data_IF_551352368728
#
_entry.id   IF_551352368728
#
_cell.length_a   1.000
_cell.length_b   1.000
_cell.length_c   1.000
_cell.angle_alpha   90.00
_cell.angle_beta   90.00
_cell.angle_gamma   90.00
#
_symmetry.space_group_name_H-M   'P 1'
#
loop_
_entity.id
_entity.type
_entity.pdbx_description
1 polymer ?
#
# COMPACT_ATOMS: atom_id res chain seq x y z
N UNK A 1 -13.68 -1.18 3.06
CA UNK A 1 -14.19 -0.19 3.32
C UNK A 1 -15.35 0.42 3.65
N UNK A 2 -16.43 0.00 4.66
CA UNK A 2 -18.20 0.62 4.41
C UNK A 2 -18.42 1.39 4.94
N UNK A 3 -19.16 2.58 3.99
CA UNK A 3 -18.96 3.49 4.29
C UNK A 3 -20.88 4.33 3.78
N UNK A 4 -21.57 4.91 4.02
CA UNK A 4 -22.59 5.19 4.30
C UNK A 4 -22.90 6.84 3.77
N UNK A 5 -23.18 6.98 2.83
CA UNK A 5 -23.59 8.45 2.10
C UNK A 5 -25.02 8.59 2.15
N UNK A 6 -25.19 9.54 2.92
CA UNK A 6 -27.33 10.28 2.71
C UNK A 6 -26.60 11.45 1.90
N UNK A 7 -27.41 11.39 1.05
CA UNK A 7 -27.95 12.52 -0.02
C UNK A 7 -29.04 12.33 0.12
N UNK A 8 -29.86 14.08 -0.57
CA UNK A 8 -31.11 14.44 -1.09
C UNK A 8 -31.24 14.62 -2.40
N UNK A 9 -32.32 14.58 -3.09
CA UNK A 9 -32.73 14.78 -4.70
C UNK A 9 -32.68 16.28 -5.30
N UNK A 10 -33.26 17.04 -3.95
CA UNK A 10 -33.61 18.49 -4.13
C UNK A 10 -32.08 19.12 -4.01
N UNK A 11 -31.30 18.61 -3.48
CA UNK A 11 -29.47 19.21 -3.88
C UNK A 11 -29.11 19.40 -4.33
N UNK A 12 -28.30 19.90 -5.53
CA UNK A 12 -27.85 19.99 -6.66
C UNK A 12 -26.46 19.24 -6.04
N UNK A 13 -25.91 19.73 -5.14
CA UNK A 13 -24.49 19.80 -4.89
C UNK A 13 -23.96 18.19 -4.84
N UNK A 14 -25.37 17.70 -4.40
CA UNK A 14 -25.94 15.94 -4.23
C UNK A 14 -25.54 15.54 -5.68
N UNK A 15 -26.53 15.97 -6.74
CA UNK A 15 -26.27 15.17 -7.51
C UNK A 15 -24.85 15.25 -8.70
N UNK A 16 -24.19 16.26 -8.74
CA UNK A 16 -22.99 16.51 -9.27
C UNK A 16 -21.86 15.11 -8.35
N UNK A 17 -22.42 15.32 -7.31
CA UNK A 17 -21.50 14.60 -6.03
C UNK A 17 -21.47 13.01 -6.55
N UNK A 18 -22.96 13.01 -6.43
CA UNK A 18 -23.24 11.10 -7.12
C UNK A 18 -22.76 11.23 -8.88
N UNK A 19 -22.85 11.72 -9.43
CA UNK A 19 -22.09 11.26 -11.05
C UNK A 19 -21.02 11.41 -10.99
N UNK A 20 -20.00 12.23 -9.75
CA UNK A 20 -18.58 11.94 -10.00
C UNK A 20 -18.08 10.53 -8.85
N UNK A 21 -19.18 10.11 -7.89
CA UNK A 21 -18.78 8.75 -7.42
C UNK A 21 -19.36 7.34 -8.28
N UNK A 22 -20.32 7.94 -9.15
CA UNK A 22 -20.61 7.32 -10.34
C UNK A 22 -19.93 6.45 -10.83
N UNK A 23 -18.73 7.39 -11.70
CA UNK A 23 -17.14 7.15 -12.48
C UNK A 23 -16.44 6.50 -11.75
N UNK A 24 -16.31 6.66 -10.49
CA UNK A 24 -14.83 6.14 -9.44
C UNK A 24 -15.52 4.31 -9.27
N UNK A 25 -14.48 3.68 -8.87
CA UNK A 25 -14.38 2.32 -8.30
C UNK A 25 -14.79 2.54 -6.82
N UNK A 26 -15.06 3.57 -6.03
CA UNK A 26 -15.40 3.66 -4.91
C UNK A 26 -16.99 3.29 -4.94
N UNK A 27 -18.05 3.06 -5.48
CA UNK A 27 -19.29 3.10 -5.57
C UNK A 27 -19.44 1.61 -5.25
N UNK A 28 -18.82 0.57 -5.30
CA UNK A 28 -19.07 -0.84 -5.00
C UNK A 28 -18.38 -0.83 -3.55
N UNK A 29 -18.55 0.29 -2.58
CA UNK A 29 -17.74 0.04 -1.41
C UNK A 29 -18.58 1.24 -0.35
N UNK A 30 -19.55 1.57 -0.64
CA UNK A 30 -20.77 2.59 -0.62
C UNK A 30 -22.22 2.25 -0.81
N UNK A 31 -22.32 3.02 0.22
CA UNK A 31 -24.32 2.36 0.78
C UNK A 31 -24.91 3.62 0.40
N UNK A 32 -25.71 4.11 -0.50
CA UNK A 32 -26.35 5.24 -0.84
C UNK A 32 -27.46 5.23 -0.25
N UNK A 33 -28.01 6.35 0.88
CA UNK A 33 -29.49 6.46 1.58
C UNK A 33 -30.01 7.70 1.06
N UNK A 34 -30.93 7.20 0.63
CA UNK A 34 -31.54 9.21 0.24
C UNK A 34 -32.51 9.25 1.64
N UNK A 35 -32.21 10.98 1.75
CA UNK A 35 -33.03 11.13 3.17
C UNK A 35 -34.11 12.04 2.72
N UNK A 36 -34.51 11.87 1.38
CA UNK A 36 -36.28 12.76 1.28
C UNK A 36 -37.29 12.23 1.86
N UNK A 37 -37.54 11.02 1.86
CA UNK A 37 -38.77 10.63 2.82
C UNK A 37 -38.52 9.88 4.16
N UNK A 38 -38.61 11.40 5.12
CA UNK A 38 -38.33 10.96 6.58
C UNK A 38 -39.79 11.24 7.23
N UNK A 39 -39.92 11.05 8.43
CA UNK A 39 -40.99 10.00 9.26
C UNK A 39 -40.17 10.78 10.98
N UNK A 40 -40.54 11.53 11.46
CA UNK A 40 -40.54 11.87 12.90
C UNK A 40 -40.88 10.91 13.68
N UNK A 41 -40.86 9.60 14.25
CA UNK A 41 -41.45 9.13 15.89
C UNK A 41 -40.56 8.60 16.53
N UNK A 42 -41.49 9.30 17.97
CA UNK A 42 -41.01 9.47 19.47
C UNK A 42 -39.49 10.54 19.56
N UNK A 43 -39.47 11.57 18.61
CA UNK A 43 -38.62 12.98 18.79
C UNK A 43 -37.13 12.23 18.34
N UNK A 44 -36.96 11.04 17.51
CA UNK A 44 -36.16 10.26 16.58
C UNK A 44 -36.61 10.58 14.86
N UNK A 45 -35.96 10.94 13.97
CA UNK A 45 -36.09 10.62 12.55
C UNK A 45 -36.12 9.89 12.31
N UNK A 46 -36.39 8.56 11.55
CA UNK A 46 -36.94 7.90 10.41
C UNK A 46 -36.42 8.01 9.24
N UNK A 47 -35.65 7.61 8.04
CA UNK A 47 -35.37 7.06 7.08
C UNK A 47 -36.36 5.97 6.51
N UNK A 48 -37.71 6.01 5.52
CA UNK A 48 -38.33 5.36 4.93
C UNK A 48 -37.35 5.16 3.71
N UNK A 49 -36.72 3.69 3.54
CA UNK A 49 -35.99 2.93 2.12
C UNK A 49 -37.60 2.87 1.09
N UNK A 50 -37.06 3.02 0.18
CA UNK A 50 -37.95 2.14 -1.11
C UNK A 50 -38.56 1.41 -0.95
N UNK A 51 -38.05 0.06 -0.30
CA UNK A 51 -38.64 -1.09 0.32
C UNK A 51 -39.85 -1.43 1.42
N UNK A 52 -39.79 0.25 1.95
CA UNK A 52 -40.51 0.16 3.07
C UNK A 52 -40.24 -0.17 4.41
N UNK A 53 -38.75 -0.59 4.22
CA UNK A 53 -37.53 -0.43 5.67
C UNK A 53 -37.28 0.92 6.12
N UNK A 54 -37.59 1.01 7.45
CA UNK A 54 -37.29 2.20 8.40
C UNK A 54 -35.84 1.86 9.14
N UNK A 55 -34.84 3.44 8.35
CA UNK A 55 -33.64 3.21 9.12
C UNK A 55 -33.38 4.61 9.92
N UNK A 56 -33.13 4.23 11.15
CA UNK A 56 -33.18 5.71 12.11
C UNK A 56 -31.88 6.54 11.55
N UNK A 57 -32.03 7.44 11.16
CA UNK A 57 -31.06 8.93 10.87
C UNK A 57 -30.29 8.77 12.08
N UNK A 58 -29.08 8.96 11.90
CA UNK A 58 -28.44 9.39 13.12
C UNK A 58 -28.08 11.10 13.43
N UNK A 59 -28.41 11.49 14.80
CA UNK A 59 -28.58 13.34 15.16
C UNK A 59 -27.08 13.93 14.52
N UNK A 60 -25.88 13.16 13.76
CA UNK A 60 -24.69 13.75 13.85
C UNK A 60 -24.42 14.38 12.68
N UNK A 61 -26.23 13.46 11.66
CA UNK A 61 -26.03 14.25 10.12
C UNK A 61 -27.09 15.35 10.22
N UNK A 62 -26.31 16.65 10.45
CA UNK A 62 -26.95 17.64 10.31
C UNK A 62 -27.42 18.47 8.52
N UNK A 63 -26.92 17.72 7.84
CA UNK A 63 -26.44 18.74 6.65
C UNK A 63 -26.38 17.88 5.38
N UNK A 64 -26.67 17.71 4.50
CA UNK A 64 -26.52 16.91 3.01
C UNK A 64 -25.66 17.70 2.18
N UNK A 65 -24.60 17.01 0.88
CA UNK A 65 -23.94 15.95 1.42
C UNK A 65 -23.48 15.46 2.61
N UNK A 66 -23.45 14.33 3.42
CA UNK A 66 -22.80 13.92 4.54
C UNK A 66 -22.51 12.29 4.32
N UNK A 67 -20.55 12.23 4.85
CA UNK A 67 -20.59 10.76 4.40
C UNK A 67 -19.89 10.16 6.09
N UNK A 68 -20.65 9.24 6.34
CA UNK A 68 -20.53 8.28 7.57
C UNK A 68 -19.93 7.55 7.31
N UNK A 69 -18.51 7.80 8.18
CA UNK A 69 -17.91 6.50 8.57
C UNK A 69 -17.77 5.22 9.06
N UNK A 70 -17.64 4.11 8.78
CA UNK A 70 -18.36 3.43 10.02
C UNK A 70 -17.56 2.62 10.59
N UNK A 71 -15.53 3.22 9.99
CA UNK A 71 -14.81 2.54 10.29
C UNK A 71 -14.16 3.39 11.01
N UNK A 72 -14.05 4.66 11.47
CA UNK A 72 -13.86 5.38 12.14
C UNK A 72 -14.72 6.70 13.43
N UNK A 73 -14.69 5.34 14.00
CA UNK A 73 -15.53 5.88 15.23
C UNK A 73 -16.69 6.54 14.34
N UNK A 74 -18.20 6.73 13.87
CA UNK A 74 -19.13 6.79 13.28
C UNK A 74 -18.98 8.49 12.71
N UNK A 75 -17.82 8.96 12.17
CA UNK A 75 -17.27 10.22 11.92
C UNK A 75 -18.31 10.99 10.83
N UNK A 76 -18.50 11.99 10.90
CA UNK A 76 -19.04 12.54 9.73
C UNK A 76 -18.60 13.60 9.04
N UNK A 77 -18.06 13.05 7.52
CA UNK A 77 -17.40 13.98 6.92
C UNK A 77 -18.81 14.97 6.28
N UNK A 78 -18.20 16.54 5.40
CA UNK A 78 -19.14 16.97 4.65
C UNK A 78 -18.59 17.83 3.80
N UNK A 79 -19.15 18.08 2.84
CA UNK A 79 -18.85 18.79 1.27
C UNK A 79 -17.53 18.44 0.62
N UNK A 80 -16.39 19.22 0.72
CA UNK A 80 -15.35 18.83 0.06
C UNK A 80 -14.91 18.14 0.83
N UNK A 81 -14.94 17.37 2.02
CA UNK A 81 -13.96 16.69 2.75
C UNK A 81 -14.04 15.19 2.29
N UNK A 82 -15.53 15.38 1.49
CA UNK A 82 -15.79 13.73 0.88
C UNK A 82 -15.24 13.53 -0.24
N UNK A 83 -15.45 14.90 -1.31
CA UNK A 83 -14.43 14.38 -2.07
C UNK A 83 -12.89 14.35 -1.98
N UNK A 84 -11.98 14.80 -0.86
CA UNK A 84 -10.80 14.59 -0.47
C UNK A 84 -10.87 13.04 -0.35
N UNK A 85 -11.68 12.25 0.53
CA UNK A 85 -11.47 11.10 0.97
C UNK A 85 -11.73 10.24 0.24
N UNK A 86 -13.12 10.27 -0.96
CA UNK A 86 -13.24 9.16 -1.81
C UNK A 86 -12.28 9.46 -3.23
N UNK A 87 -12.11 10.25 -2.92
CA UNK A 87 -10.86 10.68 -4.86
C UNK A 87 -9.59 10.20 -4.21
N UNK A 88 -8.90 9.21 -4.65
CA UNK A 88 -7.74 8.90 -4.31
C UNK A 88 -6.90 10.29 -4.45
N UNK A 89 -5.79 10.44 -3.63
CA UNK A 89 -4.67 11.42 -3.93
C UNK A 89 -4.24 11.35 -5.50
N UNK A 90 -5.15 12.47 -5.89
CA UNK A 90 -4.39 12.56 -7.38
C UNK A 90 -2.57 13.31 -7.05
N UNK A 91 -2.16 12.34 -6.34
CA UNK A 91 -0.52 12.76 -5.82
C UNK A 91 -0.17 11.71 -6.68
N UNK A 92 1.14 12.60 -7.37
CA UNK A 92 2.20 11.54 -8.08
C UNK A 92 1.81 11.71 -9.70
N UNK A 93 0.70 10.93 -10.00
CA UNK A 93 0.61 10.32 -12.22
C UNK A 93 0.39 12.01 -12.85
N UNK A 94 -0.27 13.02 -11.82
CA UNK A 94 -0.73 14.10 -12.75
C UNK A 94 0.66 15.12 -13.05
N UNK A 95 1.65 15.02 -12.46
CA UNK A 95 3.01 15.63 -13.12
C UNK A 95 3.31 14.81 -14.27
N UNK A 96 3.65 13.73 -14.21
CA UNK A 96 3.97 13.02 -15.04
C UNK A 96 3.18 12.75 -16.70
N UNK A 97 1.36 13.44 -16.41
CA UNK A 97 1.09 13.41 -17.65
C UNK A 97 1.40 15.07 -18.22
N UNK A 98 1.64 16.01 -17.21
CA UNK A 98 1.62 16.95 -17.99
C UNK A 98 3.01 17.21 -19.07
N UNK A 99 4.23 16.09 -19.26
CA UNK A 99 5.31 16.13 -19.70
C UNK A 99 5.51 15.02 -20.73
N UNK A 100 4.36 14.96 -21.32
CA UNK A 100 4.30 13.32 -22.24
C UNK A 100 3.75 13.69 -23.57
N UNK A 101 4.00 14.48 -24.51
CA UNK A 101 3.44 14.54 -26.08
C UNK A 101 4.19 14.13 -26.93
N UNK A 102 5.72 13.92 -26.43
CA UNK A 102 6.50 13.52 -27.54
C UNK A 102 7.46 12.96 -26.80
N UNK A 103 8.21 11.85 -26.84
CA UNK A 103 9.88 10.95 -26.38
C UNK A 103 10.61 12.13 -26.69
N UNK A 104 11.63 12.65 -26.59
CA UNK A 104 12.92 13.08 -26.65
C UNK A 104 13.31 12.08 -27.50
N UNK A 105 13.74 12.31 -29.08
CA UNK A 105 14.78 11.35 -29.76
C UNK A 105 16.38 11.16 -29.38
N UNK A 106 16.07 11.98 -28.33
CA UNK A 106 18.04 11.96 -27.24
C UNK A 106 17.77 11.39 -26.11
N UNK A 107 16.23 11.49 -25.49
CA UNK A 107 15.96 10.89 -24.28
C UNK A 107 16.35 9.10 -24.38
N UNK A 108 17.72 8.91 -24.64
CA UNK A 108 18.27 7.72 -24.20
C UNK A 108 18.15 7.69 -22.40
N UNK A 109 17.02 7.10 -22.20
CA UNK A 109 16.92 7.55 -20.47
C UNK A 109 18.32 7.10 -20.14
N UNK A 110 18.47 8.26 -19.02
CA UNK A 110 20.38 8.22 -18.73
C UNK A 110 20.06 7.09 -17.32
N UNK A 111 20.55 5.83 -17.96
CA UNK A 111 21.03 4.80 -17.20
C UNK A 111 19.81 4.27 -16.33
N UNK A 112 19.11 3.62 -17.20
CA UNK A 112 17.96 2.62 -16.66
C UNK A 112 18.11 1.03 -16.74
N UNK A 113 18.70 0.46 -18.15
CA UNK A 113 18.49 -1.07 -18.65
C UNK A 113 19.31 -1.48 -19.31
N UNK A 114 20.62 -1.84 -18.86
CA UNK A 114 22.12 -1.97 -19.72
C UNK A 114 22.97 -2.67 -18.89
N UNK A 115 23.67 -3.70 -18.79
CA UNK A 115 24.91 -3.83 -18.09
C UNK A 115 25.83 -2.98 -19.07
N UNK A 116 26.59 -1.25 -18.57
CA UNK A 116 27.83 -0.62 -19.21
C UNK A 116 29.03 -1.75 -18.71
N UNK A 117 29.15 -1.64 -20.20
CA UNK A 117 30.77 -2.50 -20.13
C UNK A 117 31.87 -1.36 -19.33
N UNK A 118 32.75 -2.12 -18.70
CA UNK A 118 33.82 -1.62 -17.86
C UNK A 118 35.33 -0.76 -18.98
N UNK A 119 34.87 -0.66 -20.05
CA UNK A 119 35.97 -0.98 -21.20
C UNK A 119 36.92 0.24 -21.29
N UNK A 120 35.49 1.19 -20.76
CA UNK A 120 36.37 2.80 -20.52
C UNK A 120 36.05 3.39 -19.31
N UNK A 121 37.33 3.28 -18.97
CA UNK A 121 37.33 4.28 -17.51
C UNK A 121 37.41 6.02 -17.93
N UNK A 122 37.14 6.74 -16.71
CA UNK A 122 36.96 7.63 -16.85
C UNK A 122 38.76 8.19 -16.48
N UNK A 123 39.26 9.75 -17.44
CA UNK A 123 40.18 10.05 -17.48
C UNK A 123 41.12 10.41 -16.26
N UNK A 124 40.07 10.37 -15.07
CA UNK A 124 40.66 10.74 -13.74
C UNK A 124 40.44 9.76 -12.57
N UNK A 125 40.75 8.37 -13.29
CA UNK A 125 40.05 7.30 -12.26
C UNK A 125 41.67 6.58 -11.76
N UNK A 126 42.22 6.95 -10.67
CA UNK A 126 43.60 5.77 -10.26
C UNK A 126 43.33 4.64 -10.21
N UNK A 127 44.71 4.08 -10.82
CA UNK A 127 45.07 2.63 -11.38
C UNK A 127 44.30 1.97 -9.89
N UNK A 128 44.85 2.14 -8.79
CA UNK A 128 44.36 1.67 -7.39
C UNK A 128 42.90 0.99 -7.42
N UNK A 129 42.20 2.33 -7.92
CA UNK A 129 40.83 2.12 -7.77
C UNK A 129 39.95 1.29 -9.10
N UNK A 130 41.14 0.90 -10.01
CA UNK A 130 40.30 0.47 -10.66
C UNK A 130 41.22 -1.38 -10.10
N UNK A 131 41.48 -1.87 -9.50
CA UNK A 131 41.72 -3.00 -8.93
C UNK A 131 40.59 -3.83 -8.53
N UNK A 132 40.72 -5.05 -8.24
CA UNK A 132 39.61 -6.02 -7.94
C UNK A 132 39.71 -5.65 -6.27
N UNK A 133 40.70 -5.16 -5.67
CA UNK A 133 40.67 -4.50 -4.19
C UNK A 133 40.18 -3.31 -4.10
N UNK A 134 40.34 -2.71 -5.42
CA UNK A 134 39.62 -0.89 -5.21
C UNK A 134 37.76 -0.58 -4.54
N UNK A 135 37.63 0.14 -4.17
CA UNK A 135 36.05 0.54 -3.96
C UNK A 135 35.62 1.09 -4.99
N UNK A 136 35.82 1.78 -5.81
CA UNK A 136 35.18 2.88 -6.97
C UNK A 136 35.14 3.71 -6.88
N UNK A 137 35.31 4.31 -5.66
CA UNK A 137 35.11 5.44 -4.87
C UNK A 137 34.04 6.04 -4.69
N UNK A 138 33.54 7.33 -4.69
CA UNK A 138 32.39 8.12 -4.94
C UNK A 138 31.70 8.17 -6.02
N UNK A 139 31.78 7.61 -7.46
CA UNK A 139 31.53 7.42 -8.32
C UNK A 139 30.21 6.59 -8.43
N UNK A 140 29.12 6.67 -9.90
CA UNK A 140 28.12 5.77 -9.99
C UNK A 140 28.32 4.57 -10.15
N UNK A 141 28.22 3.60 -9.56
CA UNK A 141 28.50 1.88 -9.48
C UNK A 141 27.10 1.76 -10.32
N UNK A 142 26.93 1.40 -12.17
CA UNK A 142 26.44 1.53 -12.77
C UNK A 142 25.57 -0.36 -12.65
N UNK A 143 24.46 -0.34 -11.53
CA UNK A 143 23.48 -1.23 -11.26
C UNK A 143 24.61 -1.96 -9.91
N UNK A 144 25.75 -1.79 -9.75
CA UNK A 144 26.96 -2.33 -9.09
C UNK A 144 26.81 -2.08 -7.99
N UNK A 145 26.89 -2.93 -6.64
CA UNK A 145 27.06 -2.25 -5.19
C UNK A 145 28.62 -2.64 -4.66
N UNK A 146 29.24 -2.02 -3.76
CA UNK A 146 29.83 -2.21 -2.95
C UNK A 146 30.17 -2.97 -1.88
N UNK A 147 31.25 -3.61 -1.89
CA UNK A 147 31.34 -5.07 -1.17
C UNK A 147 30.98 -4.81 0.37
N UNK A 148 31.11 -3.68 0.59
CA UNK A 148 30.84 -2.96 2.36
C UNK A 148 29.19 -2.78 2.31
N UNK A 149 28.06 -2.99 1.20
CA UNK A 149 26.88 -2.14 1.52
C UNK A 149 26.39 -3.13 2.33
N UNK A 150 26.36 -2.75 3.66
CA UNK A 150 25.62 -3.28 4.64
C UNK A 150 24.06 -3.39 4.60
N UNK A 151 23.76 -2.84 3.31
CA UNK A 151 21.93 -2.13 3.36
C UNK A 151 21.26 -3.48 2.80
N UNK A 152 22.27 -4.68 1.81
CA UNK A 152 21.26 -5.85 1.80
C UNK A 152 21.87 -6.79 2.50
N UNK A 153 20.98 -6.52 3.69
CA UNK A 153 20.51 -8.00 4.62
C UNK A 153 19.36 -8.28 4.26
N UNK A 154 19.22 -9.84 3.60
CA UNK A 154 18.20 -10.31 2.98
C UNK A 154 17.46 -11.21 4.58
N UNK A 155 16.47 -11.02 4.97
CA UNK A 155 15.39 -11.56 5.96
C UNK A 155 15.38 -12.99 5.74
N UNK A 156 16.61 -13.42 5.81
CA UNK A 156 16.39 -15.13 5.53
C UNK A 156 15.27 -15.49 7.04
N UNK A 157 14.72 -17.10 6.64
CA UNK A 157 13.69 -17.44 8.20
C UNK A 157 14.91 -17.94 9.14
N UNK A 158 14.62 -18.05 9.69
CA UNK A 158 15.32 -18.07 11.66
C UNK A 158 16.24 -19.84 10.73
N UNK A 159 17.29 -19.89 10.67
CA UNK A 159 18.10 -21.49 10.30
C UNK A 159 17.94 -22.16 11.85
N UNK A 160 16.59 -23.00 11.20
CA UNK A 160 16.22 -24.23 12.56
C UNK A 160 16.50 -25.66 12.44
N UNK A 161 17.91 -25.37 10.99
CA UNK A 161 18.49 -26.45 10.66
C UNK A 161 19.50 -27.15 11.82
N UNK A 162 18.39 -28.27 12.61
CA UNK A 162 19.56 -28.83 13.41
C UNK A 162 20.17 -29.98 12.60
N UNK A 163 21.64 -29.90 12.17
CA UNK A 163 22.39 -31.23 11.79
C UNK A 163 21.84 -32.42 12.56
N UNK A 164 21.78 -33.63 11.45
CA UNK A 164 21.43 -34.90 11.81
C UNK A 164 22.83 -35.59 11.98
N UNK A 165 23.98 -34.52 12.74
CA UNK A 165 24.60 -35.33 12.97
C UNK A 165 24.73 -36.39 14.29
N UNK A 166 24.84 -37.51 14.70
CA UNK A 166 24.53 -38.25 15.90
C UNK A 166 24.93 -37.51 16.87
N UNK A 167 24.57 -36.42 17.49
CA UNK A 167 25.15 -36.35 19.18
C UNK A 167 25.22 -37.11 20.34
N UNK A 168 26.27 -36.73 20.37
CA UNK A 168 26.49 -37.43 21.94
C UNK A 168 26.28 -39.03 22.15
N UNK A 169 26.60 -40.33 21.47
CA UNK A 169 26.88 -41.10 21.98
C UNK A 169 28.52 -41.14 22.58
N UNK A 170 28.42 -41.64 23.76
CA UNK A 170 29.74 -41.78 24.61
C UNK A 170 29.73 -43.19 24.40
N UNK A 171 31.34 -43.83 24.14
CA UNK A 171 31.55 -45.08 24.02
C UNK A 171 30.80 -45.91 25.04
N UNK A 172 31.06 -45.83 26.20
CA UNK A 172 30.29 -46.11 26.95
C UNK A 172 29.45 -46.46 27.28
N UNK A 173 28.24 -45.63 26.74
CA UNK A 173 26.47 -45.51 26.48
C UNK A 173 26.29 -46.95 25.95
N UNK A 174 27.32 -47.38 23.98
CA UNK A 174 27.19 -48.33 23.65
C UNK A 174 27.89 -49.20 24.38
N UNK A 175 28.69 -49.28 25.27
CA UNK A 175 28.79 -50.56 26.24
C UNK A 175 28.12 -50.76 26.73
N UNK A 176 27.23 -49.80 27.44
CA UNK A 176 26.28 -50.74 28.37
C UNK A 176 25.50 -51.51 27.58
N UNK A 177 25.17 -50.93 26.56
CA UNK A 177 23.84 -51.15 25.77
C UNK A 177 23.92 -52.54 25.14
N UNK A 178 24.82 -52.52 24.35
CA UNK A 178 25.95 -54.22 24.36
C UNK A 178 25.56 -55.31 25.42
N UNK A 179 26.18 -54.62 26.89
CA UNK A 179 25.97 -55.57 27.73
C UNK A 179 24.71 -56.00 28.43
N UNK A 180 23.52 -55.47 28.33
CA UNK A 180 22.53 -55.53 28.84
C UNK A 180 21.53 -56.91 27.60
N UNK A 181 22.02 -56.69 26.49
CA UNK A 181 21.31 -57.26 25.33
C UNK A 181 22.01 -58.91 25.42
N UNK A 182 23.25 -58.88 26.16
CA UNK A 182 24.17 -60.44 26.09
C UNK A 182 23.37 -61.23 27.35
N UNK A 183 22.97 -60.34 28.55
CA UNK A 183 22.88 -61.08 29.60
C UNK A 183 21.42 -61.17 29.82
#
# INVERSE_FOLDING_TARGET
MSCILYYSNFCEKCKSMLQNISKSAASEKMHFICIDNRISKNGACYIVLEKGDEVLLPPTVTKVPALLLLNKGHHVLFGDEITHHIMPKKNVMQEAAQNNSEPNAFSLGGLGHGVASDNFSFLDQDITDMSAKGEGGMRQLHHYTSVHSEENSIETPPDNYEANTIKGVSLDKLQQERNSDIS
#
